data_IF_555448650282
#
_entry.id   IF_555448650282
#
_cell.length_a   1.000
_cell.length_b   1.000
_cell.length_c   1.000
_cell.angle_alpha   90.00
_cell.angle_beta   90.00
_cell.angle_gamma   90.00
#
_symmetry.space_group_name_H-M   'P 1'
#
loop_
_entity.id
_entity.type
_entity.pdbx_description
1 polymer ?
#
# COMPACT_ATOMS: atom_id res chain seq x y z
N UNK A 1 12.29 16.33 -7.41
CA UNK A 1 11.89 14.54 -7.41
C UNK A 1 13.21 14.37 -7.69
N UNK A 2 13.91 14.22 -6.33
CA UNK A 2 15.75 14.00 -6.22
C UNK A 2 15.81 12.65 -6.95
N UNK A 3 18.19 12.08 -7.13
CA UNK A 3 18.61 12.01 -6.94
C UNK A 3 20.00 12.49 -6.83
N UNK A 4 20.56 12.03 -5.91
CA UNK A 4 21.91 12.64 -5.41
C UNK A 4 22.78 11.67 -6.54
N UNK A 5 23.65 12.47 -7.45
CA UNK A 5 24.16 11.78 -8.60
C UNK A 5 25.30 10.82 -8.05
N UNK A 6 25.31 9.46 -8.96
CA UNK A 6 26.33 8.83 -9.12
C UNK A 6 27.22 8.20 -8.66
N UNK A 7 26.93 6.70 -9.09
CA UNK A 7 27.95 5.45 -8.35
C UNK A 7 29.45 6.02 -8.40
N UNK A 8 29.44 6.08 -6.78
CA UNK A 8 31.00 5.79 -6.71
C UNK A 8 30.76 5.23 -5.07
N UNK A 9 30.04 4.57 -4.72
CA UNK A 9 29.22 3.65 -3.58
C UNK A 9 29.21 2.36 -3.11
N UNK A 10 30.31 1.80 -4.05
CA UNK A 10 29.99 0.22 -3.45
C UNK A 10 31.36 0.21 -2.24
N UNK A 11 31.19 0.66 -1.17
CA UNK A 11 32.62 0.14 -0.20
C UNK A 11 33.31 0.99 0.33
N UNK A 12 33.56 2.20 -0.37
CA UNK A 12 34.76 2.82 0.64
C UNK A 12 34.47 4.47 0.10
N UNK A 13 33.29 5.34 1.56
CA UNK A 13 33.54 6.57 2.17
C UNK A 13 32.87 6.68 3.20
N UNK A 14 33.50 6.14 4.28
CA UNK A 14 32.83 6.39 5.42
C UNK A 14 34.38 6.64 6.62
N UNK A 15 35.08 6.77 5.71
CA UNK A 15 36.46 6.52 6.32
C UNK A 15 37.49 8.00 5.95
N UNK A 16 37.15 9.12 5.82
CA UNK A 16 37.79 10.10 6.15
C UNK A 16 36.62 11.56 6.64
N UNK A 17 36.13 11.61 7.62
CA UNK A 17 35.68 12.40 7.88
C UNK A 17 35.91 13.12 9.51
N UNK A 18 37.24 13.57 10.34
CA UNK A 18 36.98 14.35 11.28
C UNK A 18 38.66 14.62 11.12
N UNK A 19 38.99 15.98 10.85
CA UNK A 19 40.14 16.90 11.07
C UNK A 19 39.73 18.49 10.97
N UNK A 20 38.95 19.04 11.42
CA UNK A 20 39.74 20.80 11.74
C UNK A 20 41.11 20.83 11.91
N UNK A 21 41.90 21.33 10.99
CA UNK A 21 42.95 22.36 11.42
C UNK A 21 43.11 23.11 12.49
N UNK A 22 43.61 22.79 13.55
CA UNK A 22 43.73 24.11 14.51
C UNK A 22 44.16 25.01 14.47
N UNK A 23 42.78 26.16 14.97
CA UNK A 23 44.18 27.65 15.20
C UNK A 23 43.35 28.07 16.75
N UNK A 24 44.36 28.11 17.28
CA UNK A 24 43.75 28.78 18.69
C UNK A 24 42.80 29.98 18.69
N UNK A 25 42.13 30.10 19.68
CA UNK A 25 41.62 31.01 20.66
C UNK A 25 40.21 31.42 21.34
N UNK A 26 40.22 31.35 22.37
CA UNK A 26 39.36 31.39 23.49
C UNK A 26 38.00 31.36 23.78
N UNK A 27 38.22 30.30 25.25
CA UNK A 27 37.21 30.17 26.29
C UNK A 27 36.09 31.48 26.35
N UNK A 28 35.04 31.39 26.16
CA UNK A 28 33.93 31.74 27.31
C UNK A 28 32.59 31.24 27.04
N UNK A 29 31.90 30.20 27.94
CA UNK A 29 30.47 30.39 28.21
C UNK A 29 29.85 28.79 27.62
N UNK A 30 29.99 28.00 28.51
CA UNK A 30 29.00 26.62 28.31
C UNK A 30 27.24 26.88 29.20
N UNK A 31 26.92 26.86 27.94
CA UNK A 31 25.33 26.79 28.06
C UNK A 31 25.24 25.42 27.48
N UNK A 32 24.34 24.64 27.97
CA UNK A 32 23.90 23.52 27.84
C UNK A 32 23.02 23.01 26.35
N UNK A 33 23.95 22.79 25.33
CA UNK A 33 23.30 22.50 24.37
C UNK A 33 23.02 20.95 24.22
N UNK A 34 21.59 20.59 24.40
CA UNK A 34 21.08 19.44 24.42
C UNK A 34 21.72 18.48 22.87
N UNK A 35 22.64 17.11 23.52
CA UNK A 35 22.88 16.23 22.58
C UNK A 35 22.24 15.96 21.32
N UNK A 36 23.41 16.42 20.04
CA UNK A 36 23.30 16.39 18.58
C UNK A 36 23.14 14.35 18.54
N UNK A 37 21.97 13.79 17.97
CA UNK A 37 22.25 12.32 17.85
C UNK A 37 23.36 11.89 17.17
N UNK A 38 24.03 11.10 17.61
CA UNK A 38 25.16 10.25 17.18
C UNK A 38 25.39 10.17 15.69
N UNK A 39 26.06 9.96 14.88
CA UNK A 39 26.17 9.37 13.76
C UNK A 39 25.94 7.87 13.33
N UNK A 40 25.89 7.25 14.29
CA UNK A 40 25.88 5.77 14.17
C UNK A 40 24.54 5.69 14.41
N UNK A 41 23.44 6.46 14.85
CA UNK A 41 21.55 6.00 14.27
C UNK A 41 21.23 5.84 12.94
N UNK A 42 21.89 6.08 11.94
CA UNK A 42 21.81 6.39 10.73
C UNK A 42 21.90 4.65 9.56
N UNK A 43 22.07 4.22 10.70
CA UNK A 43 23.07 2.83 9.66
C UNK A 43 22.11 1.24 9.80
N UNK A 44 21.16 1.82 9.87
CA UNK A 44 20.33 0.48 10.58
C UNK A 44 18.54 0.67 9.74
N UNK A 45 18.39 1.29 8.73
CA UNK A 45 17.19 1.70 7.83
C UNK A 45 16.75 0.52 6.79
N UNK A 46 16.29 -0.28 6.81
CA UNK A 46 16.40 -1.42 6.27
C UNK A 46 15.95 -1.24 4.64
N UNK A 47 17.10 -1.53 3.72
CA UNK A 47 16.70 -0.79 2.29
C UNK A 47 15.88 -1.95 1.40
N UNK A 48 16.27 -2.84 1.72
CA UNK A 48 15.86 -4.48 1.35
C UNK A 48 14.87 -5.28 2.18
N UNK A 49 14.41 -6.24 1.77
CA UNK A 49 13.52 -7.17 2.47
C UNK A 49 13.82 -8.79 1.90
N UNK A 50 14.17 -9.72 2.83
CA UNK A 50 14.45 -10.75 2.51
C UNK A 50 12.95 -11.85 2.97
N UNK A 51 13.30 -12.99 2.56
CA UNK A 51 11.74 -13.96 2.29
C UNK A 51 11.71 -14.18 4.19
N UNK A 52 12.35 -14.39 4.51
CA UNK A 52 12.15 -14.57 5.99
C UNK A 52 11.13 -13.72 7.08
N UNK A 53 12.03 -12.26 6.57
CA UNK A 53 11.41 -10.98 7.14
C UNK A 53 9.75 -10.97 6.62
N UNK A 54 9.51 -11.07 5.47
CA UNK A 54 8.47 -11.06 4.92
C UNK A 54 7.33 -12.47 5.35
N UNK A 55 7.87 -13.84 5.44
CA UNK A 55 6.92 -14.70 6.37
C UNK A 55 6.75 -14.65 7.72
N UNK A 56 7.72 -13.69 8.45
CA UNK A 56 7.48 -13.26 10.21
C UNK A 56 6.25 -12.58 10.20
N UNK A 57 5.60 -11.84 9.24
CA UNK A 57 4.40 -10.96 9.53
C UNK A 57 3.00 -11.98 9.41
N UNK A 58 3.65 -13.01 9.39
CA UNK A 58 2.62 -14.24 9.46
C UNK A 58 1.88 -14.30 10.64
N UNK A 59 2.84 -14.18 11.40
CA UNK A 59 2.40 -14.27 13.35
C UNK A 59 1.10 -12.96 13.47
N UNK A 60 1.55 -11.96 13.06
CA UNK A 60 0.78 -10.70 13.15
C UNK A 60 -0.03 -10.54 12.44
N UNK A 61 -0.16 -11.29 11.65
CA UNK A 61 -1.36 -10.91 10.41
C UNK A 61 -2.89 -11.01 11.30
N UNK A 62 -2.93 -12.07 12.17
CA UNK A 62 -4.28 -12.12 13.03
C UNK A 62 -4.88 -10.82 13.19
N UNK A 63 -4.21 -10.12 14.11
CA UNK A 63 -3.85 -8.80 14.90
C UNK A 63 -4.20 -7.36 13.69
N UNK A 64 -4.23 -7.86 12.44
CA UNK A 64 -4.97 -6.77 11.35
C UNK A 64 -6.93 -7.12 11.22
N UNK A 65 -7.33 -5.64 12.04
CA UNK A 65 -8.62 -5.73 11.37
C UNK A 65 -9.21 -5.34 10.46
N UNK A 66 -9.20 -6.52 9.31
CA UNK A 66 -9.45 -6.52 7.94
C UNK A 66 -10.68 -5.93 7.66
N UNK A 67 -12.23 -5.94 8.27
CA UNK A 67 -13.02 -5.63 8.35
C UNK A 67 -13.11 -4.48 8.58
N UNK A 68 -12.63 -3.50 9.03
CA UNK A 68 -12.13 -2.21 8.27
C UNK A 68 -11.64 -1.99 7.59
N UNK A 69 -10.48 -2.56 6.89
CA UNK A 69 -9.85 -1.93 5.75
C UNK A 69 -10.66 -2.35 4.58
N UNK A 70 -11.45 -3.93 4.60
CA UNK A 70 -13.19 -3.76 4.05
C UNK A 70 -13.66 -2.74 4.00
N UNK A 71 -14.30 -2.06 4.64
CA UNK A 71 -15.50 -1.87 5.24
C UNK A 71 -14.84 -0.25 4.17
N UNK A 72 -13.89 -0.02 4.14
CA UNK A 72 -13.12 1.40 3.36
C UNK A 72 -13.64 1.02 1.46
N UNK A 73 -13.28 -0.28 1.29
CA UNK A 73 -13.55 -1.13 0.44
C UNK A 73 -15.14 -0.93 -0.24
N UNK A 74 -16.02 -0.58 0.45
CA UNK A 74 -17.35 -1.03 0.74
C UNK A 74 -17.87 -0.04 -0.38
N UNK A 75 -18.40 -0.60 -1.65
CA UNK A 75 -19.47 0.51 -2.26
C UNK A 75 -20.51 0.34 -1.78
N UNK A 76 -21.44 1.29 -1.74
CA UNK A 76 -23.16 1.50 -1.57
C UNK A 76 -23.76 0.73 -1.74
N UNK A 77 -24.63 -0.29 -1.01
CA UNK A 77 -25.30 -1.40 -0.85
C UNK A 77 -26.31 -0.79 -2.08
N UNK A 78 -26.40 -1.77 -3.15
CA UNK A 78 -27.66 -1.41 -4.42
C UNK A 78 -27.12 -1.46 -5.92
N UNK A 79 -26.36 -1.53 -6.31
CA UNK A 79 -25.78 -1.56 -7.85
C UNK A 79 -25.69 -3.44 -8.53
N UNK A 80 -25.35 -4.15 -7.59
CA UNK A 80 -25.41 -5.46 -8.50
C UNK A 80 -25.61 -6.54 -7.18
N UNK A 81 -26.39 -6.97 -6.79
CA UNK A 81 -27.44 -8.14 -6.73
C UNK A 81 -27.26 -9.00 -8.42
N UNK A 82 -26.32 -9.61 -7.80
CA UNK A 82 -25.98 -10.32 -9.34
C UNK A 82 -26.63 -11.72 -8.95
N UNK A 83 -27.94 -12.55 -10.13
CA UNK A 83 -29.02 -13.30 -9.37
C UNK A 83 -28.30 -14.70 -10.05
N UNK A 84 -27.04 -14.96 -9.83
CA UNK A 84 -25.78 -16.14 -10.06
C UNK A 84 -26.32 -16.89 -8.79
N UNK A 85 -26.87 -17.66 -8.78
CA UNK A 85 -26.99 -18.88 -7.74
C UNK A 85 -25.89 -19.94 -7.98
N UNK A 86 -24.57 -20.31 -7.95
CA UNK A 86 -24.04 -21.18 -7.50
C UNK A 86 -23.97 -21.89 -6.59
N UNK A 87 -23.58 -23.26 -6.40
CA UNK A 87 -23.89 -24.35 -5.36
C UNK A 87 -23.31 -24.60 -4.13
N UNK A 88 -22.62 -23.50 -3.71
CA UNK A 88 -22.01 -23.09 -2.63
C UNK A 88 -22.50 -21.43 -1.70
N UNK A 89 -23.85 -22.34 -1.15
CA UNK A 89 -24.83 -21.59 -0.61
C UNK A 89 -24.66 -22.44 0.86
N UNK A 90 -24.14 -20.85 1.83
CA UNK A 90 -24.55 -21.70 3.25
C UNK A 90 -25.94 -21.10 3.82
N UNK A 91 -26.88 -22.03 4.17
CA UNK A 91 -27.99 -21.41 5.09
C UNK A 91 -27.82 -20.52 6.20
N UNK A 92 -28.33 -19.42 5.71
CA UNK A 92 -28.28 -18.26 6.63
C UNK A 92 -29.33 -18.16 8.04
N UNK A 93 -30.83 -18.21 7.06
CA UNK A 93 -31.60 -18.32 8.65
C UNK A 93 -33.09 -18.41 7.40
N UNK A 94 -33.94 -18.84 8.25
CA UNK A 94 -35.46 -19.06 7.68
C UNK A 94 -36.49 -17.91 8.14
N UNK A 95 -37.01 -16.96 7.12
CA UNK A 95 -37.93 -16.29 7.28
C UNK A 95 -39.30 -16.08 6.70
N UNK A 96 -40.28 -15.45 7.28
CA UNK A 96 -41.69 -15.90 6.92
C UNK A 96 -41.54 -15.61 5.20
N UNK A 97 -42.63 -16.39 4.44
CA UNK A 97 -42.72 -16.03 3.49
C UNK A 97 -43.13 -14.42 2.89
N UNK A 98 -42.65 -13.63 1.89
CA UNK A 98 -43.12 -12.70 1.38
C UNK A 98 -43.75 -13.20 -0.34
N UNK A 99 -44.78 -12.05 -0.61
CA UNK A 99 -45.04 -12.39 -2.05
C UNK A 99 -44.04 -11.95 -2.95
N UNK A 100 -43.55 -12.42 -3.46
CA UNK A 100 -42.30 -12.16 -4.57
C UNK A 100 -41.48 -13.47 -4.06
N UNK A 101 -41.51 -14.06 -3.42
CA UNK A 101 -39.92 -14.83 -2.73
C UNK A 101 -40.59 -16.03 -4.01
N UNK A 102 -39.09 -16.61 -4.42
CA UNK A 102 -39.32 -17.74 -5.29
C UNK A 102 -39.58 -19.17 -4.23
N UNK A 103 -40.56 -19.90 -4.97
CA UNK A 103 -41.26 -20.84 -4.05
C UNK A 103 -40.06 -21.99 -3.96
N UNK A 104 -39.02 -22.05 -5.06
CA UNK A 104 -38.38 -23.23 -4.62
C UNK A 104 -36.85 -23.04 -3.47
N UNK A 105 -37.04 -22.23 -2.82
CA UNK A 105 -36.56 -21.45 -1.76
C UNK A 105 -37.48 -21.91 -0.64
N UNK A 106 -38.27 -22.20 -0.68
CA UNK A 106 -39.45 -22.75 0.74
C UNK A 106 -38.67 -23.93 1.71
N UNK A 107 -38.99 -23.46 3.18
CA UNK A 107 -38.70 -23.99 4.18
C UNK A 107 -39.80 -25.42 4.03
N UNK A 108 -39.61 -25.97 3.37
CA UNK A 108 -40.98 -27.24 3.78
C UNK A 108 -41.15 -28.03 5.22
N UNK A 109 -39.52 -28.19 5.46
CA UNK A 109 -40.00 -28.86 6.83
C UNK A 109 -40.08 -27.89 8.38
N UNK A 110 -39.63 -26.43 8.07
CA UNK A 110 -40.20 -25.43 8.95
C UNK A 110 -41.59 -24.69 8.65
N UNK A 111 -42.07 -25.11 7.32
CA UNK A 111 -43.49 -24.43 7.08
C UNK A 111 -44.53 -25.44 7.74
N UNK A 112 -44.06 -27.05 7.14
CA UNK A 112 -45.46 -28.08 7.61
C UNK A 112 -45.00 -27.65 9.28
N UNK A 113 -43.89 -27.17 10.10
CA UNK A 113 -44.00 -27.63 11.49
C UNK A 113 -44.79 -26.16 12.17
N UNK A 114 -44.84 -25.06 11.25
CA UNK A 114 -45.17 -23.74 11.87
C UNK A 114 -46.65 -23.38 11.27
N UNK A 115 -47.01 -24.26 10.47
CA UNK A 115 -48.33 -24.28 9.74
C UNK A 115 -47.89 -22.42 8.83
N UNK A 116 -47.19 -22.06 8.54
CA UNK A 116 -46.52 -20.76 7.83
C UNK A 116 -45.69 -20.71 7.06
N UNK A 117 -46.05 -20.19 6.27
CA UNK A 117 -44.75 -20.57 4.63
C UNK A 117 -44.07 -19.57 4.91
N UNK A 118 -42.14 -20.74 5.33
CA UNK A 118 -41.10 -19.80 5.30
C UNK A 118 -40.25 -19.96 4.25
N UNK A 119 -39.32 -18.96 3.89
CA UNK A 119 -38.61 -19.01 2.97
C UNK A 119 -36.96 -18.81 3.27
N UNK A 120 -36.22 -20.01 2.99
CA UNK A 120 -34.88 -20.25 3.07
C UNK A 120 -34.51 -18.68 2.27
N UNK A 121 -33.73 -18.56 3.56
CA UNK A 121 -32.36 -17.36 3.11
C UNK A 121 -30.86 -18.07 3.14
N UNK A 122 -30.38 -17.91 2.18
CA UNK A 122 -29.06 -18.48 1.79
C UNK A 122 -27.94 -17.27 2.18
N UNK A 123 -26.81 -17.15 2.53
CA UNK A 123 -25.87 -16.24 3.30
C UNK A 123 -24.58 -17.05 1.03
N UNK A 124 -24.13 -16.40 0.59
CA UNK A 124 -23.28 -16.67 -0.42
C UNK A 124 -22.04 -16.66 0.33
N UNK A 125 -21.50 -17.68 0.64
CA UNK A 125 -19.85 -17.34 0.93
C UNK A 125 -18.80 -17.82 0.13
N UNK A 126 -18.84 -16.14 -0.84
CA UNK A 126 -18.49 -16.32 -1.90
C UNK A 126 -16.79 -15.58 -1.47
N UNK A 127 -15.90 -16.59 -1.20
CA UNK A 127 -14.27 -16.13 -1.26
C UNK A 127 -14.02 -14.87 -2.33
N UNK A 128 -13.91 -13.97 -2.22
CA UNK A 128 -13.43 -12.98 -2.15
C UNK A 128 -11.92 -12.67 -3.65
N UNK A 129 -12.17 -12.66 -4.54
CA UNK A 129 -10.68 -12.80 -5.21
C UNK A 129 -10.69 -11.05 -4.82
N UNK A 130 -9.18 -11.54 -4.62
CA UNK A 130 -8.16 -10.08 -4.00
C UNK A 130 -6.77 -10.16 -4.82
N UNK A 131 -6.84 -9.02 -5.39
CA UNK A 131 -5.53 -8.49 -6.04
C UNK A 131 -4.30 -7.45 -5.33
N UNK A 132 -3.47 -7.45 -5.12
CA UNK A 132 -2.55 -7.04 -4.61
C UNK A 132 -1.54 -6.16 -5.45
N UNK A 133 -1.73 -4.94 -6.17
CA UNK A 133 -0.60 -4.40 -6.88
C UNK A 133 0.52 -3.64 -6.14
N UNK A 134 1.64 -4.22 -6.24
CA UNK A 134 2.80 -3.86 -5.24
C UNK A 134 3.59 -3.12 -6.24
N UNK A 135 3.83 -1.69 -5.83
CA UNK A 135 5.19 -0.91 -6.22
C UNK A 135 6.23 -1.19 -6.09
N UNK A 136 7.30 -1.57 -6.70
CA UNK A 136 8.56 -1.86 -6.70
C UNK A 136 9.40 -0.52 -7.41
N UNK A 137 9.15 0.20 -7.86
CA UNK A 137 9.65 1.13 -8.57
C UNK A 137 10.88 1.91 -7.68
N UNK A 138 12.10 1.96 -8.42
CA UNK A 138 13.52 2.59 -8.00
C UNK A 138 13.25 4.13 -7.27
N UNK A 139 11.88 4.73 -7.29
CA UNK A 139 12.17 6.17 -6.87
C UNK A 139 11.66 6.36 -5.39
N UNK A 140 10.78 4.04 -4.75
CA UNK A 140 10.37 4.33 -3.75
C UNK A 140 11.20 3.75 -2.48
N UNK A 141 13.05 3.79 -2.76
CA UNK A 141 14.11 3.05 -2.55
C UNK A 141 14.45 4.46 -1.66
N UNK A 142 13.93 5.42 -1.66
CA UNK A 142 14.28 6.23 -0.95
C UNK A 142 13.04 7.00 0.34
N UNK A 143 14.08 7.11 1.36
CA UNK A 143 13.19 7.56 2.44
C UNK A 143 14.34 7.99 3.63
N UNK A 144 13.70 8.58 4.47
CA UNK A 144 14.29 9.42 5.83
C UNK A 144 14.31 8.13 7.19
N UNK A 145 13.60 7.33 7.17
CA UNK A 145 13.34 6.01 8.38
C UNK A 145 13.16 4.41 7.56
N UNK A 146 12.94 4.59 6.72
CA UNK A 146 13.04 2.95 5.98
C UNK A 146 12.23 3.45 4.20
N UNK A 147 13.28 2.73 3.69
CA UNK A 147 12.85 2.98 2.25
C UNK A 147 11.05 2.13 1.68
N UNK A 148 10.62 3.43 1.54
CA UNK A 148 8.99 3.38 0.52
C UNK A 148 8.61 1.57 0.38
N UNK A 149 9.82 1.14 -0.30
CA UNK A 149 9.86 0.34 -0.95
C UNK A 149 9.42 -1.03 -0.11
N UNK A 150 10.42 -1.02 0.79
CA UNK A 150 9.91 -1.99 1.71
C UNK A 150 9.28 -1.44 3.01
N UNK A 151 8.51 -0.76 2.92
CA UNK A 151 6.87 -0.26 3.52
C UNK A 151 5.93 -0.98 2.42
N UNK A 152 6.10 -0.66 1.10
CA UNK A 152 5.03 -1.90 0.40
C UNK A 152 5.28 -2.95 0.48
N UNK A 153 6.61 -3.47 0.65
CA UNK A 153 6.54 -4.96 0.66
C UNK A 153 6.15 -5.57 1.62
N UNK A 154 6.29 -4.82 2.80
CA UNK A 154 5.72 -5.20 4.51
C UNK A 154 4.69 -5.37 4.29
N UNK A 155 3.83 -4.00 4.02
CA UNK A 155 2.27 -4.40 3.70
C UNK A 155 1.65 -4.93 3.06
N UNK A 156 2.16 -5.27 2.21
CA UNK A 156 1.48 -6.29 1.10
C UNK A 156 1.81 -7.79 1.59
N UNK A 157 2.88 -8.19 2.48
CA UNK A 157 3.31 -9.33 2.73
C UNK A 157 1.74 -9.33 4.57
N UNK A 158 1.82 -8.47 5.17
CA UNK A 158 0.96 -8.36 6.00
C UNK A 158 -0.68 -8.77 5.88
N UNK A 159 -1.22 -8.25 4.45
CA UNK A 159 -2.09 -7.97 3.80
C UNK A 159 -2.36 -9.23 3.61
N UNK A 160 -1.18 -10.08 2.57
CA UNK A 160 -1.44 -11.58 2.45
C UNK A 160 -1.64 -12.29 3.09
N UNK A 161 -0.85 -12.28 4.29
CA UNK A 161 -1.20 -13.44 5.07
C UNK A 161 -2.63 -13.35 6.02
N UNK A 162 -3.20 -11.65 6.29
CA UNK A 162 -4.04 -11.76 6.96
C UNK A 162 -5.70 -12.37 6.30
N UNK A 163 -5.58 -11.97 4.73
CA UNK A 163 -6.55 -12.42 3.56
C UNK A 163 -6.35 -14.20 3.59
N UNK A 164 -5.10 -14.29 3.49
CA UNK A 164 -4.73 -16.16 3.56
C UNK A 164 -5.96 -16.77 4.54
N UNK A 165 -5.35 -16.49 6.19
CA UNK A 165 -6.18 -16.64 7.68
C UNK A 165 -7.69 -15.93 7.07
N UNK A 166 -8.36 -15.25 6.45
CA UNK A 166 -9.64 -15.08 6.11
C UNK A 166 -10.12 -16.19 5.06
N UNK A 167 -9.15 -16.77 4.42
CA UNK A 167 -10.19 -17.87 3.79
C UNK A 167 -9.99 -16.95 1.95
N UNK A 168 -9.84 -16.09 1.43
CA UNK A 168 -9.88 -15.43 0.38
C UNK A 168 -8.33 -15.55 -0.23
N UNK A 169 -9.11 -15.74 -2.31
CA UNK A 169 -8.20 -15.94 -2.75
C UNK A 169 -6.98 -15.05 -3.23
N UNK A 170 -6.08 -14.96 -3.37
CA UNK A 170 -5.22 -13.96 -3.76
C UNK A 170 -3.72 -14.07 -4.67
N UNK A 171 -4.23 -12.92 -5.72
CA UNK A 171 -3.19 -12.63 -6.84
C UNK A 171 -2.56 -11.44 -6.19
N UNK A 172 -1.77 -11.10 -7.50
CA UNK A 172 -1.40 -9.71 -7.50
C UNK A 172 -0.34 -9.38 -8.69
N UNK A 173 0.43 -8.45 -8.60
CA UNK A 173 1.59 -7.69 -9.50
C UNK A 173 2.12 -7.10 -8.75
N UNK A 174 3.80 -7.22 -9.21
CA UNK A 174 5.04 -6.65 -8.43
C UNK A 174 5.65 -6.04 -9.83
N UNK A 175 5.34 -4.51 -8.97
CA UNK A 175 5.86 -4.07 -10.58
C UNK A 175 7.52 -3.35 -10.06
N UNK A 176 8.25 -3.80 -10.51
CA UNK A 176 9.86 -3.10 -10.94
C UNK A 176 9.89 -2.30 -11.74
N UNK A 177 10.93 -1.23 -11.87
CA UNK A 177 11.56 -0.28 -12.88
C UNK A 177 11.80 -1.11 -14.20
N UNK A 178 11.71 -1.69 -14.01
CA UNK A 178 12.26 -2.49 -15.76
C UNK A 178 11.39 -4.13 -16.52
N UNK A 179 10.58 -4.44 -15.27
CA UNK A 179 9.72 -5.36 -15.05
C UNK A 179 8.54 -5.67 -14.17
N UNK A 180 7.82 -6.10 -14.31
CA UNK A 180 6.73 -6.96 -14.15
C UNK A 180 6.07 -8.37 -13.80
N UNK A 181 5.92 -8.52 -12.90
CA UNK A 181 5.13 -9.66 -12.49
C UNK A 181 4.01 -10.13 -12.44
N UNK A 182 3.26 -10.59 -13.27
CA UNK A 182 1.61 -10.94 -12.62
C UNK A 182 1.51 -12.20 -12.27
N UNK A 183 0.65 -12.50 -11.11
CA UNK A 183 0.19 -13.50 -10.61
C UNK A 183 -0.95 -13.91 -10.52
N UNK A 184 -1.75 -14.80 -11.18
CA UNK A 184 -2.72 -15.34 -11.12
C UNK A 184 -3.73 -15.75 -9.78
N UNK A 185 -5.25 -15.02 -9.53
CA UNK A 185 -5.50 -15.24 -8.56
C UNK A 185 -5.97 -17.03 -7.60
N UNK A 186 -5.10 -17.28 -6.65
CA UNK A 186 -5.69 -18.94 -6.29
C UNK A 186 -5.99 -19.05 -5.06
N UNK A 187 -6.27 -19.74 -4.53
CA UNK A 187 -6.14 -20.21 -3.29
C UNK A 187 -5.19 -20.84 -2.50
N UNK A 188 -4.98 -20.44 -1.15
CA UNK A 188 -3.81 -21.36 -0.53
C UNK A 188 -2.74 -20.80 -0.17
N UNK A 189 -1.84 -21.28 0.44
CA UNK A 189 -0.58 -20.49 1.38
C UNK A 189 0.40 -20.67 0.23
N UNK A 190 0.38 -21.48 -1.04
CA UNK A 190 1.41 -21.08 -2.36
C UNK A 190 1.59 -19.98 -2.86
N UNK A 191 -0.28 -19.23 -3.41
CA UNK A 191 -0.44 -18.02 -3.88
C UNK A 191 0.53 -17.02 -2.96
N UNK A 192 0.22 -17.01 -1.98
CA UNK A 192 0.80 -16.01 -0.68
C UNK A 192 2.38 -15.98 -0.91
N UNK A 193 3.09 -17.17 -0.79
CA UNK A 193 4.27 -17.29 -1.17
C UNK A 193 4.83 -17.11 -2.38
N UNK A 194 4.63 -17.86 -3.28
CA UNK A 194 4.51 -16.89 -4.54
C UNK A 194 4.79 -15.41 -4.79
N UNK A 195 3.88 -14.65 -4.54
CA UNK A 195 4.14 -13.43 -4.26
C UNK A 195 5.02 -12.65 -3.27
N UNK A 196 5.26 -13.60 -2.29
CA UNK A 196 6.71 -13.05 -1.65
C UNK A 196 7.98 -13.04 -2.35
N UNK A 197 8.01 -14.07 -2.85
CA UNK A 197 8.96 -14.65 -3.98
C UNK A 197 9.47 -13.37 -5.11
N UNK A 198 8.28 -12.68 -5.67
CA UNK A 198 8.40 -12.42 -6.76
C UNK A 198 8.32 -10.75 -6.10
N UNK A 199 8.25 -10.51 -5.10
CA UNK A 199 8.27 -9.14 -4.38
C UNK A 199 9.92 -9.02 -3.63
N UNK A 200 10.47 -10.31 -2.87
CA UNK A 200 11.76 -10.02 -2.54
C UNK A 200 12.49 -9.92 -4.25
N UNK A 201 12.82 -10.67 -5.10
CA UNK A 201 13.22 -10.42 -6.25
C UNK A 201 13.13 -8.93 -6.80
N UNK A 202 12.21 -8.50 -7.10
CA UNK A 202 12.05 -6.94 -7.16
C UNK A 202 12.65 -5.78 -6.37
N UNK A 203 11.99 -6.49 -5.45
CA UNK A 203 12.93 -5.33 -4.02
C UNK A 203 14.62 -5.18 -4.34
N UNK A 204 15.15 -6.88 -4.33
CA UNK A 204 17.01 -6.92 -4.09
C UNK A 204 17.18 -6.57 -5.81
N UNK A 205 16.30 -6.08 -6.72
CA UNK A 205 16.90 -5.70 -8.56
C UNK A 205 16.91 -4.06 -8.15
N UNK A 206 16.46 -3.42 -7.15
CA UNK A 206 16.61 -2.17 -7.12
C UNK A 206 17.80 -1.20 -6.84
N UNK A 207 18.65 -1.37 -7.74
CA UNK A 207 19.88 -0.79 -7.92
C UNK A 207 20.30 0.51 -7.88
N UNK A 208 19.56 1.17 -9.39
CA UNK A 208 19.56 2.52 -9.35
C UNK A 208 18.75 3.35 -9.28
N UNK A 209 18.80 4.36 -8.58
CA UNK A 209 17.68 5.12 -8.92
C UNK A 209 17.16 6.28 -9.44
N UNK A 210 16.03 5.97 -10.33
CA UNK A 210 15.42 6.29 -11.23
C UNK A 210 14.32 7.59 -11.05
N UNK A 211 13.79 8.65 -11.26
CA UNK A 211 13.16 9.89 -11.19
C UNK A 211 11.43 9.60 -11.72
N UNK A 212 10.41 9.12 -11.06
CA UNK A 212 9.56 8.49 -11.41
C UNK A 212 9.29 9.77 -12.27
N UNK A 213 8.95 8.77 -14.02
CA UNK A 213 8.02 8.92 -14.91
C UNK A 213 6.77 9.35 -14.91
N UNK A 214 6.14 10.80 -15.06
CA UNK A 214 4.70 10.42 -15.31
C UNK A 214 4.10 9.64 -16.79
N UNK A 215 3.00 9.10 -15.72
CA UNK A 215 2.46 8.02 -16.40
C UNK A 215 2.84 6.47 -16.80
N UNK A 216 4.21 5.89 -16.00
CA UNK A 216 4.74 5.62 -16.00
C UNK A 216 3.54 4.24 -15.32
N UNK A 217 2.97 4.74 -14.24
CA UNK A 217 2.40 3.59 -13.26
C UNK A 217 0.62 3.23 -14.38
N UNK A 218 0.51 4.40 -15.19
CA UNK A 218 -0.78 4.09 -15.84
C UNK A 218 -0.77 3.01 -16.79
N UNK A 219 0.30 2.63 -17.38
CA UNK A 219 0.09 1.83 -18.53
C UNK A 219 0.10 0.25 -17.31
N UNK A 220 0.67 -0.09 -16.44
CA UNK A 220 0.23 -0.72 -15.20
C UNK A 220 -0.90 -1.08 -15.07
N UNK A 221 -1.45 0.17 -14.69
CA UNK A 221 -2.85 0.43 -14.31
C UNK A 221 -4.31 -0.09 -14.88
N UNK A 222 -3.68 0.28 -16.41
CA UNK A 222 -4.80 -0.22 -17.62
C UNK A 222 -4.58 -1.94 -18.05
N UNK A 223 -3.49 -2.09 -17.49
CA UNK A 223 -3.41 -3.79 -17.58
C UNK A 223 -4.34 -4.80 -16.50
N UNK A 224 -4.83 -3.96 -15.63
CA UNK A 224 -4.83 -4.40 -14.32
C UNK A 224 -6.81 -5.12 -14.66
N UNK A 225 -7.39 -4.80 -14.95
CA UNK A 225 -8.51 -5.27 -14.97
C UNK A 225 -8.20 -6.45 -15.82
N UNK A 226 -7.81 -6.38 -16.73
CA UNK A 226 -7.63 -7.86 -17.22
C UNK A 226 -6.81 -8.87 -16.72
N UNK A 227 -6.73 -9.04 -15.20
CA UNK A 227 -6.00 -10.01 -14.56
C UNK A 227 -7.38 -9.68 -13.07
N UNK A 228 -8.01 -8.86 -13.42
CA UNK A 228 -9.58 -9.00 -12.50
C UNK A 228 -10.83 -9.18 -12.83
N UNK A 229 -11.31 -10.22 -12.07
CA UNK A 229 -13.11 -10.66 -12.54
C UNK A 229 -13.40 -9.41 -11.81
N UNK A 230 -15.05 -9.21 -12.31
CA UNK A 230 -16.04 -8.79 -11.33
C UNK A 230 -15.75 -8.43 -10.24
N UNK A 231 -15.98 -7.22 -9.63
CA UNK A 231 -15.65 -7.62 -8.22
C UNK A 231 -14.57 -7.62 -6.99
N UNK A 232 -13.24 -7.78 -7.64
CA UNK A 232 -12.37 -7.98 -7.45
C UNK A 232 -11.99 -7.47 -5.94
N UNK A 233 -11.82 -7.49 -5.22
CA UNK A 233 -10.82 -6.64 -4.28
C UNK A 233 -9.33 -6.07 -4.61
N UNK A 234 -8.86 -4.83 -4.89
CA UNK A 234 -7.62 -4.50 -5.20
C UNK A 234 -7.09 -3.42 -4.01
N UNK A 235 -5.87 -3.78 -3.87
CA UNK A 235 -5.23 -3.00 -3.14
C UNK A 235 -4.06 -2.59 -3.84
N UNK A 236 -4.02 -1.18 -4.01
CA UNK A 236 -2.83 -0.09 -4.67
C UNK A 236 -2.35 0.22 -3.77
N UNK A 237 -0.87 -0.07 -3.47
CA UNK A 237 0.22 0.17 -2.58
C UNK A 237 1.56 0.94 -3.49
N UNK A 238 1.29 2.07 -3.73
CA UNK A 238 2.33 2.85 -4.20
C UNK A 238 2.81 4.45 -3.67
N UNK A 239 3.43 5.22 -3.61
CA UNK A 239 3.40 6.80 -3.65
C UNK A 239 2.60 7.43 -4.72
N UNK A 240 2.21 6.50 -5.88
CA UNK A 240 1.84 7.28 -6.75
C UNK A 240 2.36 8.29 -7.62
N UNK A 241 3.31 8.69 -7.58
CA UNK A 241 4.06 10.12 -7.79
C UNK A 241 4.15 9.80 -9.71
N UNK A 242 4.30 8.56 -10.03
CA UNK A 242 4.00 8.47 -11.64
C UNK A 242 2.96 8.67 -12.25
N UNK A 243 1.68 8.54 -11.53
CA UNK A 243 0.66 8.59 -12.17
C UNK A 243 0.75 9.80 -12.35
N UNK A 244 0.04 9.84 -13.83
CA UNK A 244 0.03 10.84 -14.75
C UNK A 244 -1.62 11.23 -14.96
N UNK A 245 -2.83 9.98 -14.65
CA UNK A 245 -4.12 10.06 -15.27
C UNK A 245 -4.89 9.64 -13.88
N UNK A 246 -5.49 10.68 -13.00
CA UNK A 246 -6.12 10.03 -11.83
C UNK A 246 -7.40 9.54 -12.18
N UNK A 247 -7.50 9.80 -13.48
CA UNK A 247 -9.04 9.47 -13.96
C UNK A 247 -8.90 7.92 -13.60
N UNK A 248 -7.42 7.14 -14.21
CA UNK A 248 -7.79 5.47 -13.81
C UNK A 248 -7.92 4.93 -12.68
N UNK A 249 -7.34 5.68 -11.62
CA UNK A 249 -7.93 5.31 -10.69
C UNK A 249 -9.95 5.19 -10.27
N UNK A 250 -10.08 6.89 -10.76
CA UNK A 250 -11.30 6.85 -10.70
C UNK A 250 -12.12 5.36 -11.10
N UNK A 251 -11.89 5.03 -12.23
CA UNK A 251 -12.40 3.76 -13.57
C UNK A 251 -12.17 2.45 -12.85
N UNK A 252 -10.88 2.29 -12.07
CA UNK A 252 -10.79 1.43 -11.10
C UNK A 252 -12.17 1.07 -9.82
N UNK A 253 -11.80 2.11 -9.47
CA UNK A 253 -12.83 2.21 -8.69
C UNK A 253 -14.88 1.47 -8.77
N UNK A 254 -14.92 1.86 -9.73
CA UNK A 254 -16.16 1.96 -10.55
C UNK A 254 -16.42 0.50 -10.82
N UNK A 255 -15.51 -0.21 -11.41
CA UNK A 255 -14.87 -1.12 -12.11
C UNK A 255 -14.80 -2.39 -10.72
N UNK A 256 -13.99 -1.99 -9.69
CA UNK A 256 -13.46 -3.20 -8.90
C UNK A 256 -13.59 -2.24 -7.53
N UNK A 257 -13.39 -2.93 -6.42
CA UNK A 257 -13.48 -2.96 -5.13
C UNK A 257 -12.19 -2.14 -4.84
N UNK A 258 -11.88 -0.80 -4.57
CA UNK A 258 -10.41 -0.36 -4.93
C UNK A 258 -10.10 0.43 -2.77
N UNK A 259 -9.10 -0.46 -2.96
CA UNK A 259 -8.51 0.77 -1.47
C UNK A 259 -7.13 1.15 -2.00
N UNK A 260 -6.74 2.49 -2.24
CA UNK A 260 -5.46 2.91 -2.21
C UNK A 260 -4.38 2.89 -0.68
N UNK A 261 -3.21 2.25 -1.31
CA UNK A 261 -2.17 2.39 0.21
C UNK A 261 -1.00 3.16 -0.30
N UNK A 262 -2.15 5.05 0.22
CA UNK A 262 -0.40 5.57 -0.47
C UNK A 262 0.67 5.58 0.95
N UNK A 263 1.62 5.52 0.10
CA UNK A 263 3.20 5.49 0.92
C UNK A 263 3.64 6.65 0.90
N UNK A 264 3.40 7.16 2.07
CA UNK A 264 4.21 8.71 2.40
C UNK A 264 5.58 8.79 3.13
N UNK A 265 6.37 9.46 3.06
CA UNK A 265 7.73 9.42 3.96
C UNK A 265 7.96 11.14 4.26
N UNK A 266 8.22 11.49 5.57
CA UNK A 266 8.30 12.54 6.53
C UNK A 266 8.90 13.40 4.99
N UNK A 267 9.92 12.92 4.29
CA UNK A 267 10.32 13.85 3.05
C UNK A 267 9.59 15.13 2.35
N UNK A 268 8.48 13.67 2.03
CA UNK A 268 7.45 13.92 1.40
C UNK A 268 6.53 15.26 1.52
N UNK A 269 6.23 15.20 2.60
CA UNK A 269 6.07 16.08 3.78
C UNK A 269 6.90 17.87 3.38
N UNK A 270 8.16 17.83 4.21
CA UNK A 270 9.10 18.61 4.39
C UNK A 270 10.44 18.45 4.00
N UNK A 271 11.31 19.14 2.85
CA UNK A 271 12.60 18.69 2.40
C UNK A 271 13.45 19.14 4.05
N UNK A 272 14.46 18.52 4.32
CA UNK A 272 15.18 19.37 4.84
C UNK A 272 15.62 20.13 5.26
N UNK A 273 16.04 21.40 5.87
CA UNK A 273 16.34 22.64 5.78
C UNK A 273 17.74 22.80 5.50
N UNK A 274 18.73 21.54 4.60
CA UNK A 274 19.83 22.29 4.18
C UNK A 274 20.29 23.07 2.69
N UNK A 275 21.09 23.97 3.09
CA UNK A 275 21.37 24.20 1.74
C UNK A 275 22.28 23.35 0.70
N UNK A 276 22.09 22.09 0.58
CA UNK A 276 22.55 21.09 -0.12
C UNK A 276 21.80 21.68 -1.57
N UNK A 277 22.62 21.40 -2.86
CA UNK A 277 21.91 21.32 -4.00
C UNK A 277 21.64 19.88 -3.71
N UNK A 278 20.01 19.59 -4.64
CA UNK A 278 19.71 18.62 -5.14
C UNK A 278 19.17 18.54 -6.42
N UNK A 279 19.57 17.46 -7.39
CA UNK A 279 19.39 17.23 -8.95
C UNK A 279 17.83 16.75 -8.62
N UNK A 280 16.86 17.21 -9.52
CA UNK A 280 15.80 17.07 -9.61
C UNK A 280 15.65 16.37 -11.30
N UNK A 281 16.92 15.60 -11.57
CA UNK A 281 17.23 14.97 -13.33
C UNK A 281 17.06 16.32 -14.36
N UNK A 282 17.03 17.63 -13.50
CA UNK A 282 17.59 19.05 -14.54
C UNK A 282 19.03 19.73 -13.88
N UNK A 283 19.69 18.67 -13.25
CA UNK A 283 20.85 19.14 -12.68
C UNK A 283 20.84 19.58 -10.91
N UNK A 284 21.93 19.73 -10.82
CA UNK A 284 21.79 20.76 -9.03
C UNK A 284 21.31 21.95 -8.87
N UNK A 285 20.25 21.99 -8.59
CA UNK A 285 19.49 23.72 -8.20
C UNK A 285 19.30 23.36 -6.51
N UNK A 286 19.76 25.04 -5.87
CA UNK A 286 19.43 25.27 -4.83
C UNK A 286 18.68 25.04 -3.91
N UNK A 287 18.70 24.20 -2.92
CA UNK A 287 17.21 24.01 -1.98
C UNK A 287 16.59 25.27 -1.07
N UNK A 288 16.20 26.23 -2.00
CA UNK A 288 15.78 27.29 -1.43
C UNK A 288 14.32 27.05 -0.61
N UNK A 289 14.22 28.45 0.26
CA UNK A 289 12.64 28.13 0.78
C UNK A 289 11.59 28.29 0.49
N UNK A 290 11.41 29.07 -1.49
CA UNK A 290 10.36 28.64 -2.40
C UNK A 290 10.37 27.64 -2.58
N UNK A 291 11.32 26.76 -3.19
CA UNK A 291 11.67 25.37 -3.53
C UNK A 291 10.51 24.13 -2.83
N UNK A 292 11.55 24.32 -1.42
CA UNK A 292 10.38 23.64 -0.01
C UNK A 292 8.72 24.06 -0.31
N UNK A 293 8.77 24.82 -0.04
CA UNK A 293 6.99 25.24 -0.35
C UNK A 293 6.62 24.95 -0.99
N UNK A 294 7.01 24.79 -2.99
CA UNK A 294 6.57 23.92 -4.06
C UNK A 294 6.48 22.77 -3.56
N UNK A 295 7.22 22.16 -3.31
CA UNK A 295 7.53 20.44 -2.72
C UNK A 295 6.08 20.51 -1.44
N UNK A 296 6.10 21.35 -0.80
CA UNK A 296 5.45 20.61 0.02
C UNK A 296 3.71 20.93 -0.09
N UNK A 297 3.53 22.22 -1.65
CA UNK A 297 2.30 22.38 -1.52
C UNK A 297 2.01 21.16 -2.93
N UNK A 298 2.74 20.64 -3.74
CA UNK A 298 3.04 20.08 -4.37
C UNK A 298 2.61 18.43 -3.85
N UNK A 299 2.97 17.99 -3.24
CA UNK A 299 2.83 16.94 -2.26
C UNK A 299 1.56 16.91 -1.51
N UNK A 300 1.09 17.99 -1.17
CA UNK A 300 -0.98 18.13 -0.38
C UNK A 300 -1.38 18.09 -1.91
N UNK A 301 -1.17 18.72 -2.69
CA UNK A 301 -2.24 18.88 -3.67
C UNK A 301 -2.30 17.12 -4.07
N UNK A 302 -1.24 16.59 -4.28
CA UNK A 302 -1.12 15.26 -4.85
C UNK A 302 -1.73 14.23 -4.17
N UNK A 303 -1.78 14.21 -3.04
CA UNK A 303 -2.64 13.26 -1.67
C UNK A 303 -4.05 13.36 -1.66
N UNK A 304 -4.46 15.17 -2.26
CA UNK A 304 -5.89 15.84 -1.77
C UNK A 304 -6.21 14.97 -3.29
N UNK A 305 -5.92 15.18 -4.49
CA UNK A 305 -6.19 14.62 -5.61
C UNK A 305 -6.35 13.13 -5.43
N UNK A 306 -5.55 12.21 -4.91
CA UNK A 306 -5.68 10.65 -4.88
C UNK A 306 -7.18 10.34 -4.20
N UNK A 307 -7.04 11.00 -2.79
CA UNK A 307 -8.57 11.07 -2.31
C UNK A 307 -9.82 11.35 -2.61
N UNK A 308 -9.90 12.30 -3.08
CA UNK A 308 -10.58 12.87 -3.94
C UNK A 308 -10.82 11.75 -5.21
N UNK A 309 -10.33 11.24 -6.17
CA UNK A 309 -10.57 9.90 -6.98
C UNK A 309 -11.30 9.05 -6.10
N UNK A 310 -11.35 8.58 -5.02
CA UNK A 310 -11.81 7.05 -4.54
C UNK A 310 -12.88 7.59 -3.54
N UNK A 311 -13.05 8.70 -3.61
CA UNK A 311 -14.26 9.08 -2.47
C UNK A 311 -15.57 9.10 -2.75
N UNK A 312 -16.28 7.70 -1.98
CA UNK A 312 -17.47 7.46 -2.41
C UNK A 312 -17.42 6.50 -3.08
N UNK A 313 -16.33 5.61 -3.53
CA UNK A 313 -16.39 4.44 -4.44
C UNK A 313 -15.26 3.61 -4.11
N UNK A 314 -13.88 3.63 -3.12
CA UNK A 314 -12.83 2.76 -2.71
C UNK A 314 -12.46 4.01 -1.52
N UNK A 315 -11.48 2.76 -1.02
CA UNK A 315 -11.04 3.56 0.00
C UNK A 315 -9.59 4.08 -0.38
N UNK A 316 -9.23 5.01 0.85
CA UNK A 316 -7.67 5.83 0.68
C UNK A 316 -7.41 5.20 2.36
N UNK A 317 -6.14 5.10 1.84
CA UNK A 317 -5.62 4.87 3.36
C UNK A 317 -3.82 5.98 3.18
N UNK A 318 -3.50 6.20 4.26
CA UNK A 318 -2.16 6.61 4.09
C UNK A 318 -0.96 5.86 4.58
N UNK A 319 -0.17 5.63 4.57
CA UNK A 319 0.90 4.38 5.55
C UNK A 319 2.29 5.69 5.55
N UNK A 320 2.65 5.74 6.41
CA UNK A 320 3.80 6.59 6.92
C UNK A 320 5.37 5.48 7.22
N UNK A 321 6.77 5.89 6.71
CA UNK A 321 7.40 5.27 6.74
C UNK A 321 8.55 5.43 8.07
N UNK A 322 7.83 6.58 8.83
CA UNK A 322 8.05 6.54 10.26
C UNK A 322 7.72 6.15 11.19
N UNK A 323 6.69 5.20 11.16
CA UNK A 323 5.89 5.00 12.11
C UNK A 323 5.14 2.79 11.61
N UNK A 324 5.27 2.51 13.38
CA UNK A 324 4.81 1.01 13.46
C UNK A 324 3.94 0.21 11.67
N UNK A 325 4.39 -0.42 11.03
CA UNK A 325 3.24 -1.13 10.21
C UNK A 325 1.69 -1.30 10.60
N UNK A 326 1.89 -1.94 11.78
CA UNK A 326 0.59 -2.79 12.51
C UNK A 326 -0.19 -1.69 12.64
N UNK A 327 0.62 -0.69 13.67
CA UNK A 327 -0.54 0.51 14.48
C UNK A 327 -1.35 1.04 13.41
N UNK A 328 -0.57 1.94 12.23
CA UNK A 328 -0.90 2.09 11.45
C UNK A 328 -2.57 1.67 10.68
N UNK A 329 -2.28 0.49 10.42
CA UNK A 329 -3.03 -0.66 9.63
C UNK A 329 -4.62 -1.06 10.86
N UNK A 330 -4.04 -1.27 12.23
CA UNK A 330 -4.67 -1.45 13.17
C UNK A 330 -5.89 -0.07 13.27
N UNK A 331 -5.41 1.02 12.29
CA UNK A 331 -5.99 2.32 12.90
C UNK A 331 -6.07 2.79 14.51
N UNK A 332 -5.00 2.90 15.26
CA UNK A 332 -4.95 2.87 16.66
C UNK A 332 -4.27 4.41 16.71
N UNK A 333 -4.16 4.93 15.09
CA UNK A 333 -3.97 6.45 15.16
C UNK A 333 -4.85 7.07 14.61
N UNK A 334 -5.26 7.95 15.70
CA UNK A 334 -6.43 8.78 15.62
C UNK A 334 -6.05 9.57 14.37
N UNK A 335 -7.37 9.70 13.52
CA UNK A 335 -7.47 10.86 12.27
C UNK A 335 -6.94 12.02 12.74
N UNK A 336 -5.84 12.22 12.71
CA UNK A 336 -4.58 13.36 12.60
C UNK A 336 -5.08 14.50 11.51
N UNK A 337 -6.65 15.14 11.48
CA UNK A 337 -6.98 16.22 11.40
C UNK A 337 -5.69 17.02 9.96
#
# INVERSE_FOLDING_TARGET
>A
MFVLSTGWFKSLAFKRWAKPQGSQGDEVGAASYRSSPSASALSDVPVEVTFQDLCQWRAQAPLLPLSRLLAHAARIPGQHLSPRFGRGMDFKESRIYQPGDDPRHLDWKLTARTGRPHTKLYHEERERPVHLFIDQASHLQFGRCASKAVLAANTAALLAWALLIQGERIGGAVRGSQSESWLPIRRGESAVVQLLHQLVQHNQQLSALTPAVPGALDAHLQQLPQHCSRDTLIFLISDFRDLGHYTLLKRLAHQHRLVLIHLIDPLDEALPAINAPIDQGLGPQPLNTQARQHWQQQHKRHRQQLAQQVLGSGGYLALRSDQPLLRQLSGDIAETS
#
